data_IF_839689528116
#
_entry.id   IF_839689528116
#
_cell.length_a   1.000
_cell.length_b   1.000
_cell.length_c   1.000
_cell.angle_alpha   90.00
_cell.angle_beta   90.00
_cell.angle_gamma   90.00
#
_symmetry.space_group_name_H-M   'P 1'
#
loop_
_entity.id
_entity.type
_entity.pdbx_description
1 polymer ?
#
# COMPACT_ATOMS: atom_id res chain seq x y z
N UNK A 1 3.50 10.40 11.92
CA UNK A 1 3.53 10.65 10.88
C UNK A 1 2.85 9.30 9.97
N UNK A 2 1.69 9.03 10.27
CA UNK A 2 1.38 8.11 9.20
C UNK A 2 1.38 7.86 8.04
N UNK A 3 1.06 7.14 7.13
CA UNK A 3 1.14 7.22 5.75
C UNK A 3 -0.46 6.52 5.41
N UNK A 4 -1.37 7.60 5.19
CA UNK A 4 -2.80 6.96 4.78
C UNK A 4 -2.48 6.57 3.21
N UNK A 5 -3.78 5.58 2.96
CA UNK A 5 -3.81 4.91 1.27
C UNK A 5 -5.20 5.23 0.74
N UNK A 6 -4.75 6.14 -0.26
CA UNK A 6 -6.76 6.15 -0.76
C UNK A 6 -6.33 5.40 -2.01
N UNK A 7 -7.84 5.23 -2.28
CA UNK A 7 -8.37 4.48 -3.55
C UNK A 7 -9.08 5.79 -4.25
N UNK A 8 -8.28 5.72 -5.54
CA UNK A 8 -8.84 6.78 -6.22
C UNK A 8 -9.38 6.36 -7.62
N UNK A 9 -10.40 7.38 -8.06
CA UNK A 9 -10.55 6.95 -9.46
C UNK A 9 -9.82 7.76 -10.37
N UNK A 10 -10.05 8.14 -11.76
CA UNK A 10 -9.43 8.91 -12.55
C UNK A 10 -9.49 10.36 -12.59
N UNK A 11 -11.00 10.56 -12.07
CA UNK A 11 -11.28 12.21 -11.40
C UNK A 11 -10.91 12.27 -10.12
N UNK A 12 -9.97 11.70 -9.36
CA UNK A 12 -9.54 12.49 -8.31
C UNK A 12 -10.66 11.44 -6.71
N UNK A 13 -11.86 11.12 -7.26
CA UNK A 13 -12.22 10.78 -6.54
C UNK A 13 -12.18 9.41 -5.33
N UNK A 14 -12.00 9.80 -4.00
CA UNK A 14 -12.01 8.69 -3.25
C UNK A 14 -13.25 7.80 -3.03
N UNK A 15 -12.81 6.48 -3.92
CA UNK A 15 -13.51 5.38 -3.09
C UNK A 15 -13.87 4.73 -1.89
N UNK A 16 -11.91 4.18 -1.83
CA UNK A 16 -12.06 3.57 -0.41
C UNK A 16 -10.72 4.84 0.29
N UNK A 17 -10.64 4.53 1.81
CA UNK A 17 -9.53 4.81 2.36
C UNK A 17 -9.20 4.07 3.93
N UNK A 18 -8.23 3.90 3.49
CA UNK A 18 -7.01 3.26 4.84
C UNK A 18 -6.28 4.37 5.46
N UNK A 19 -6.38 4.40 7.05
CA UNK A 19 -6.08 5.43 7.83
C UNK A 19 -4.77 4.71 8.10
N UNK A 20 -3.76 5.35 8.12
CA UNK A 20 -2.71 4.34 8.82
C UNK A 20 -2.16 4.98 10.50
N UNK A 21 -2.27 4.28 11.17
CA UNK A 21 -1.97 4.80 12.71
C UNK A 21 -0.74 4.53 12.36
N UNK A 22 -0.01 4.73 12.09
CA UNK A 22 1.70 4.90 12.30
C UNK A 22 2.49 3.25 11.73
N UNK A 23 1.25 2.09 11.04
CA UNK A 23 2.12 0.67 11.16
C UNK A 23 2.78 1.36 10.00
N UNK A 24 2.55 1.32 8.49
CA UNK A 24 3.63 1.90 7.48
C UNK A 24 4.36 2.30 7.61
N UNK A 25 4.59 3.88 8.46
CA UNK A 25 5.73 4.20 8.93
C UNK A 25 6.50 3.54 9.30
N UNK A 26 6.12 2.81 10.20
CA UNK A 26 7.26 1.80 11.08
C UNK A 26 7.54 0.60 9.84
N UNK A 27 6.84 0.23 9.11
CA UNK A 27 7.23 -0.58 8.36
C UNK A 27 8.06 -0.24 7.13
N UNK A 28 8.48 0.88 7.04
CA UNK A 28 8.93 1.79 6.10
C UNK A 28 10.66 1.11 5.61
N UNK A 29 11.20 0.48 6.89
CA UNK A 29 12.22 -0.30 6.76
C UNK A 29 12.19 -1.44 6.20
N UNK A 30 11.33 -2.84 6.15
CA UNK A 30 10.94 -3.73 5.97
C UNK A 30 10.51 -3.61 4.20
N UNK A 31 9.88 -2.42 3.82
CA UNK A 31 8.86 -2.17 2.79
C UNK A 31 10.43 -1.90 1.56
N UNK A 32 11.46 -0.55 2.23
CA UNK A 32 12.55 -0.71 1.60
C UNK A 32 13.55 -1.40 1.08
N UNK A 33 14.01 -2.64 2.32
CA UNK A 33 14.58 -3.66 1.88
C UNK A 33 14.24 -4.55 0.83
N UNK A 34 12.51 -4.55 0.06
CA UNK A 34 12.32 -5.46 -0.91
C UNK A 34 13.25 -5.07 -2.33
N UNK A 35 14.45 -5.44 -2.24
CA UNK A 35 15.36 -4.65 -3.38
C UNK A 35 14.88 -5.43 -4.75
N UNK A 36 14.01 -6.48 -4.99
CA UNK A 36 13.53 -6.83 -5.86
C UNK A 36 12.09 -6.84 -6.06
N UNK A 37 11.43 -6.32 -5.45
CA UNK A 37 9.96 -5.92 -5.77
C UNK A 37 9.59 -4.71 -7.05
N UNK A 38 9.18 -4.62 -7.50
CA UNK A 38 8.19 -3.75 -8.54
C UNK A 38 7.73 -2.91 -8.35
N UNK A 39 6.83 -2.74 -7.15
CA UNK A 39 5.99 -1.77 -6.15
C UNK A 39 6.73 -1.26 -4.69
N UNK A 40 6.71 -2.18 -4.01
CA UNK A 40 7.05 -1.89 -2.46
C UNK A 40 8.28 -1.64 -2.11
N UNK A 41 9.40 -1.79 -3.11
CA UNK A 41 10.50 -0.23 -2.53
C UNK A 41 10.31 0.69 -2.89
N UNK A 42 9.22 1.13 -3.79
CA UNK A 42 9.00 2.72 -3.98
C UNK A 42 8.20 3.28 -2.75
N UNK A 43 7.47 2.58 -2.09
CA UNK A 43 6.61 3.13 -0.93
C UNK A 43 7.31 4.07 -0.49
N UNK A 44 7.08 5.11 -0.55
CA UNK A 44 7.97 6.31 0.09
C UNK A 44 7.67 6.05 1.26
N UNK A 45 8.77 6.09 3.14
CA UNK A 45 8.78 6.60 3.99
C UNK A 45 7.69 7.89 4.58
N UNK A 46 7.83 8.79 3.32
CA UNK A 46 6.94 10.07 3.76
C UNK A 46 6.14 10.16 3.07
N UNK A 47 5.20 8.98 2.45
CA UNK A 47 4.17 8.94 1.96
C UNK A 47 4.09 10.07 0.70
N UNK A 48 4.96 9.64 -0.29
CA UNK A 48 4.50 10.26 -1.86
C UNK A 48 4.67 9.53 -2.56
N UNK A 49 3.54 8.65 -2.70
CA UNK A 49 3.97 7.45 -3.90
C UNK A 49 2.82 7.08 -4.15
N UNK A 50 2.21 6.69 -5.44
CA UNK A 50 1.02 6.27 -6.14
C UNK A 50 1.29 5.14 -7.46
N UNK A 51 0.50 4.35 -7.48
CA UNK A 51 0.06 3.43 -8.15
C UNK A 51 -1.07 3.12 -9.14
N UNK A 52 -0.69 3.18 -10.21
CA UNK A 52 -1.72 3.09 -11.72
C UNK A 52 -1.67 1.62 -11.41
N UNK A 53 -3.26 1.50 -11.99
CA UNK A 53 -3.91 0.57 -12.43
C UNK A 53 -3.20 -1.02 -12.89
N UNK A 54 -2.29 -0.68 -13.68
CA UNK A 54 -1.53 -1.81 -14.28
C UNK A 54 -0.14 -1.92 -13.48
N UNK A 55 0.05 -1.44 -12.33
CA UNK A 55 0.60 -2.03 -11.25
C UNK A 55 -0.22 -2.30 -9.81
N UNK A 56 -1.04 -2.10 -9.78
CA UNK A 56 -2.10 -3.05 -9.08
C UNK A 56 -1.96 -4.21 -8.52
N UNK A 57 -1.85 -5.25 -9.76
CA UNK A 57 -1.86 -6.44 -9.47
C UNK A 57 -0.77 -7.01 -9.08
N UNK A 58 0.38 -6.77 -9.44
CA UNK A 58 1.68 -6.62 -8.94
C UNK A 58 1.87 -6.39 -7.34
N UNK A 59 1.71 -5.21 -7.31
CA UNK A 59 1.73 -4.48 -5.59
C UNK A 59 0.69 -5.69 -4.99
N UNK A 60 -0.46 -5.62 -4.86
CA UNK A 60 -1.00 -6.90 -4.51
C UNK A 60 -1.05 -8.21 -4.29
N UNK A 61 0.19 -9.02 -5.30
CA UNK A 61 1.08 -9.92 -4.74
C UNK A 61 1.79 -9.62 -4.69
N UNK A 62 2.89 -8.77 -4.45
CA UNK A 62 4.10 -8.49 -3.41
C UNK A 62 3.27 -8.23 -2.03
N UNK A 63 2.28 -7.63 -1.87
CA UNK A 63 1.77 -7.68 -0.39
C UNK A 63 0.86 -8.89 0.23
N UNK A 64 0.83 -9.57 -0.66
CA UNK A 64 0.67 -11.08 -0.31
C UNK A 64 1.81 -11.78 -0.20
N UNK A 65 2.80 -11.59 -0.60
CA UNK A 65 4.45 -12.33 -0.43
C UNK A 65 5.12 -12.18 0.72
N UNK A 66 4.20 -10.66 1.11
CA UNK A 66 5.10 -9.90 2.47
C UNK A 66 4.18 -10.54 3.57
N UNK A 67 2.67 -11.09 3.40
CA UNK A 67 2.50 -11.07 5.01
C UNK A 67 2.88 -12.63 5.60
N UNK A 68 3.85 -13.59 5.51
CA UNK A 68 4.46 -14.59 6.31
C UNK A 68 5.08 -14.09 6.70
N UNK A 69 6.00 -12.76 6.16
CA UNK A 69 7.27 -12.17 6.84
C UNK A 69 6.81 -11.09 8.06
N UNK A 70 5.54 -10.66 8.30
CA UNK A 70 5.26 -9.94 9.44
C UNK A 70 4.90 -10.72 10.65
N UNK A 71 5.79 -10.70 11.63
CA UNK A 71 5.40 -11.08 12.88
C UNK A 71 4.41 -10.32 13.58
N UNK A 72 4.53 -8.90 13.85
CA UNK A 72 4.09 -7.82 14.26
C UNK A 72 2.32 -7.87 14.38
N UNK A 73 1.60 -8.41 15.16
CA UNK A 73 0.00 -8.79 14.73
C UNK A 73 -0.66 -7.39 14.07
N UNK A 74 0.20 -5.92 14.86
CA UNK A 74 -0.73 -4.81 14.30
C UNK A 74 -0.46 -4.38 13.04
N UNK A 75 0.89 -4.69 12.53
CA UNK A 75 1.34 -4.80 11.33
C UNK A 75 0.60 -5.63 10.22
N UNK A 76 0.78 -7.12 10.37
CA UNK A 76 0.01 -8.29 9.82
C UNK A 76 -1.61 -7.35 9.52
N UNK A 77 -2.60 -7.22 10.87
CA UNK A 77 -3.51 -6.27 10.56
C UNK A 77 -3.83 -5.75 9.50
N UNK A 78 -2.90 -4.66 9.30
CA UNK A 78 -2.50 -2.76 8.64
C UNK A 78 -2.25 -3.74 6.90
N UNK A 79 -1.40 -4.71 7.03
CA UNK A 79 -0.91 -5.13 5.77
C UNK A 79 -2.07 -5.92 4.86
N UNK A 80 -2.83 -6.65 5.82
CA UNK A 80 -4.31 -7.29 5.40
C UNK A 80 -5.30 -6.58 4.85
N UNK A 81 -5.72 -5.67 5.69
CA UNK A 81 -6.38 -4.64 5.33
C UNK A 81 -5.74 -3.62 4.07
N UNK A 82 -4.63 -3.22 3.85
CA UNK A 82 -4.04 -2.41 2.84
C UNK A 82 -3.62 -3.29 1.26
N UNK A 83 -3.87 -5.44 1.42
CA UNK A 83 -4.09 -6.12 0.67
C UNK A 83 -5.61 -6.23 0.08
N UNK A 84 -6.24 -5.90 0.94
CA UNK A 84 -7.30 -6.40 0.65
C UNK A 84 -8.12 -4.71 0.27
N UNK A 85 -7.39 -3.36 0.10
CA UNK A 85 -8.06 -2.63 -0.18
C UNK A 85 -7.35 -2.48 -1.80
N UNK A 86 -6.39 -3.17 -1.89
CA UNK A 86 -5.15 -3.01 -3.53
C UNK A 86 -6.12 -3.46 -4.06
N UNK A 87 -6.34 -5.34 -3.91
CA UNK A 87 -7.21 -6.09 -4.35
C UNK A 87 -8.35 -5.84 -4.92
N UNK A 88 -8.95 -4.89 -4.36
CA UNK A 88 -10.43 -4.46 -4.79
C UNK A 88 -10.07 -3.16 -5.86
N UNK A 89 -9.13 -2.34 -5.62
CA UNK A 89 -8.75 -1.04 -6.41
C UNK A 89 -8.08 -2.00 -7.72
N UNK A 90 -8.00 -3.11 -7.91
CA UNK A 90 -7.80 -3.81 -9.51
C UNK A 90 -9.19 -3.84 -10.12
N UNK A 91 -8.70 -2.55 -10.82
CA UNK A 91 -10.50 -2.19 -12.22
C UNK A 91 -9.69 -1.42 -12.91
N UNK A 92 -10.89 -1.06 -13.77
CA UNK A 92 -10.64 -0.18 -14.58
C UNK A 92 -10.65 1.48 -14.40
N UNK A 93 -9.19 2.22 -14.31
CA UNK A 93 -9.16 3.50 -14.23
C UNK A 93 -8.74 4.03 -13.00
N UNK A 94 -8.19 2.73 -12.09
CA UNK A 94 -8.18 3.18 -10.75
C UNK A 94 -7.08 3.52 -9.93
N UNK A 95 -6.78 4.23 -9.24
CA UNK A 95 -5.24 4.70 -8.34
C UNK A 95 -5.39 4.27 -7.05
N UNK A 96 -3.58 3.93 -6.35
CA UNK A 96 -3.83 3.48 -5.35
C UNK A 96 -2.82 4.91 -4.48
N UNK A 97 -3.04 5.51 -3.92
CA UNK A 97 -2.31 6.52 -3.02
C UNK A 97 -1.65 6.63 -1.73
N UNK A 98 -0.09 6.41 -1.55
CA UNK A 98 0.04 6.94 -0.35
C UNK A 98 0.36 8.20 0.36
N UNK A 99 -0.18 8.78 1.21
CA UNK A 99 0.21 9.92 1.41
C UNK A 99 0.11 10.23 2.95
N UNK A 100 1.41 10.63 2.95
CA UNK A 100 1.89 11.02 4.54
C UNK A 100 1.15 12.01 4.78
N UNK A 101 1.34 12.29 6.70
CA UNK A 101 0.74 13.35 7.79
C UNK A 101 1.40 14.42 6.94
#
# INVERSE_FOLDING_TARGET
MGIDVYWKDERGGILAALPDSNALAQMAGLLSRQTGSRCLQFIDPAGDTFFKQLQLPELSLELANLLPSVEQPRWREHLIQLHSLVERAVGVHTYVWFVGD
#
